data_IF_203904041905
#
_entry.id   IF_203904041905
#
_cell.length_a   1.000
_cell.length_b   1.000
_cell.length_c   1.000
_cell.angle_alpha   90.00
_cell.angle_beta   90.00
_cell.angle_gamma   90.00
#
_symmetry.space_group_name_H-M   'P 1'
#
loop_
_entity.id
_entity.type
_entity.pdbx_description
1 polymer ?
#
# COMPACT_ATOMS: atom_id res chain seq x y z
N UNK A 1 13.16 -22.38 27.10
CA UNK A 1 12.80 -21.02 27.14
C UNK A 1 11.86 -20.27 26.05
N UNK A 2 10.43 -20.30 25.86
CA UNK A 2 9.86 -20.15 24.67
C UNK A 2 9.82 -18.22 24.40
N UNK A 3 11.32 -18.08 23.70
CA UNK A 3 11.23 -17.12 22.84
C UNK A 3 10.09 -16.48 22.17
N UNK A 4 10.21 -15.28 22.00
CA UNK A 4 8.85 -14.83 21.27
C UNK A 4 9.04 -14.28 20.32
N UNK A 5 8.84 -13.92 18.90
CA UNK A 5 9.57 -12.87 17.46
C UNK A 5 8.71 -11.19 18.31
N UNK A 6 9.91 -10.87 17.79
CA UNK A 6 9.11 -9.12 17.31
C UNK A 6 8.74 -9.13 16.23
N UNK A 7 7.74 -8.56 16.06
CA UNK A 7 7.07 -8.62 14.11
C UNK A 7 6.96 -7.62 14.23
N UNK A 8 6.49 -6.94 12.89
CA UNK A 8 5.62 -6.62 12.29
C UNK A 8 4.90 -6.38 11.36
N UNK A 9 3.65 -6.57 11.64
CA UNK A 9 2.67 -7.47 11.08
C UNK A 9 2.05 -6.00 10.04
N UNK A 10 1.54 -6.56 8.63
CA UNK A 10 0.81 -5.72 7.93
C UNK A 10 -0.67 -6.45 7.67
N UNK A 11 -1.61 -5.64 7.35
CA UNK A 11 -3.25 -5.98 7.67
C UNK A 11 -3.41 -5.45 6.04
N UNK A 12 -4.05 -6.30 5.03
CA UNK A 12 -4.67 -5.53 3.99
C UNK A 12 -5.76 -4.61 4.25
N UNK A 13 -5.63 -3.68 3.02
CA UNK A 13 -6.65 -2.48 2.99
C UNK A 13 -7.80 -3.05 2.71
N UNK A 14 -8.52 -3.96 2.61
CA UNK A 14 -9.81 -4.42 2.20
C UNK A 14 -10.16 -4.96 3.73
N UNK A 15 -9.17 -5.14 4.99
CA UNK A 15 -9.55 -5.84 6.00
C UNK A 15 -10.26 -4.60 7.16
N UNK A 16 -9.25 -3.19 6.85
CA UNK A 16 -9.51 -2.13 7.06
C UNK A 16 -10.69 -1.25 7.19
N UNK A 17 -11.81 -0.88 7.77
CA UNK A 17 -12.99 0.02 7.99
C UNK A 17 -12.57 1.19 8.26
N UNK A 18 -12.06 2.08 7.29
CA UNK A 18 -12.66 3.44 7.79
C UNK A 18 -13.60 4.03 8.28
N UNK A 19 -13.69 4.44 9.45
CA UNK A 19 -15.12 4.68 10.04
C UNK A 19 -15.51 6.40 9.75
N UNK A 20 -16.67 6.27 8.81
CA UNK A 20 -17.49 7.23 8.78
C UNK A 20 -18.10 7.82 9.81
N UNK A 21 -18.38 8.86 9.72
CA UNK A 21 -18.90 9.35 11.21
C UNK A 21 -20.33 9.18 11.37
N UNK A 22 -20.81 8.69 12.37
CA UNK A 22 -22.26 7.96 12.61
C UNK A 22 -23.14 9.01 11.65
N UNK A 23 -24.02 8.11 11.21
CA UNK A 23 -25.44 8.10 10.18
C UNK A 23 -26.50 9.13 10.62
N UNK A 24 -26.29 10.72 10.32
CA UNK A 24 -27.18 11.11 10.24
C UNK A 24 -27.52 11.85 8.93
N UNK A 25 -27.76 11.58 8.23
CA UNK A 25 -27.83 12.42 6.53
C UNK A 25 -28.99 10.81 5.54
N UNK A 26 -29.67 10.11 6.24
CA UNK A 26 -29.79 9.38 5.18
C UNK A 26 -30.92 10.16 4.25
N UNK A 27 -31.68 11.13 4.24
CA UNK A 27 -32.61 11.43 3.63
C UNK A 27 -32.25 12.87 2.65
N UNK A 28 -30.84 13.27 2.22
CA UNK A 28 -30.34 13.82 0.80
C UNK A 28 -30.20 13.57 -0.03
N UNK A 29 -31.30 12.78 -0.52
CA UNK A 29 -30.51 12.06 -2.30
C UNK A 29 -30.60 12.90 -3.23
N UNK A 30 -30.19 14.10 -3.03
CA UNK A 30 -30.60 15.32 -4.09
C UNK A 30 -29.41 16.45 -3.90
N UNK A 31 -28.67 16.51 -2.95
CA UNK A 31 -27.91 18.13 -2.87
C UNK A 31 -26.15 17.51 -2.72
N UNK A 32 -25.61 17.18 -3.66
CA UNK A 32 -24.09 17.65 -3.89
C UNK A 32 -23.79 18.44 -2.77
N UNK A 33 -22.91 17.82 -2.31
CA UNK A 33 -22.05 18.55 -0.86
C UNK A 33 -21.06 17.87 -0.58
N UNK A 34 -19.59 18.01 -1.19
CA UNK A 34 -18.41 18.62 -1.24
C UNK A 34 -17.88 17.96 0.46
N UNK A 35 -17.03 16.95 0.20
CA UNK A 35 -16.13 17.06 1.78
C UNK A 35 -14.71 17.83 1.69
N UNK A 36 -14.29 17.65 2.53
CA UNK A 36 -13.23 18.89 2.67
C UNK A 36 -12.35 18.95 1.70
N UNK A 37 -11.84 17.39 1.25
CA UNK A 37 -10.88 17.37 0.11
C UNK A 37 -10.46 18.27 -1.02
N UNK A 38 -11.72 19.18 -1.57
CA UNK A 38 -12.59 19.69 -2.43
C UNK A 38 -11.36 21.18 -2.72
N UNK A 39 -10.28 21.51 -1.94
CA UNK A 39 -9.58 22.11 -2.43
C UNK A 39 -7.58 22.25 -2.00
N UNK A 40 -7.59 20.72 -1.78
CA UNK A 40 -5.79 20.43 -1.57
C UNK A 40 -4.80 20.63 -2.51
N UNK A 41 -4.82 21.99 -3.13
CA UNK A 41 -3.78 21.64 -4.43
C UNK A 41 -2.67 21.49 -4.33
N UNK A 42 -1.81 20.54 -4.29
CA UNK A 42 -0.60 20.31 -4.12
C UNK A 42 0.25 20.71 -5.21
N UNK A 43 0.65 21.92 -4.85
CA UNK A 43 2.04 22.82 -5.27
C UNK A 43 3.53 22.63 -5.06
N UNK A 44 4.49 22.99 -6.32
CA UNK A 44 5.57 22.77 -5.96
C UNK A 44 6.51 22.55 -6.68
N UNK A 45 7.91 22.65 -6.75
CA UNK A 45 8.73 22.28 -8.16
C UNK A 45 9.34 20.85 -7.98
N UNK A 46 8.82 20.48 -9.50
CA UNK A 46 9.67 19.30 -9.83
C UNK A 46 10.47 19.23 -11.09
N UNK A 47 11.91 18.51 -11.13
CA UNK A 47 12.27 18.43 -12.59
C UNK A 47 11.65 17.45 -13.55
N UNK A 48 11.44 17.45 -14.62
CA UNK A 48 10.67 16.71 -15.32
C UNK A 48 11.51 16.87 -16.44
N UNK A 49 11.90 15.22 -16.80
CA UNK A 49 11.99 14.59 -18.38
C UNK A 49 11.89 15.23 -19.64
N UNK A 50 12.12 16.03 -20.20
CA UNK A 50 11.75 15.65 -21.56
C UNK A 50 11.95 14.52 -22.73
N UNK A 51 10.90 14.49 -23.56
CA UNK A 51 10.23 13.82 -24.16
C UNK A 51 11.35 13.38 -25.30
N UNK A 52 12.31 14.74 -26.17
CA UNK A 52 12.85 14.35 -27.35
C UNK A 52 14.08 14.67 -26.31
N UNK A 53 14.31 15.62 -25.94
CA UNK A 53 15.79 16.34 -25.37
C UNK A 53 15.26 15.44 -23.75
N UNK A 54 16.38 14.39 -23.16
CA UNK A 54 16.43 13.43 -22.04
C UNK A 54 16.66 14.76 -20.96
N UNK A 55 17.20 15.50 -21.32
CA UNK A 55 17.74 16.58 -20.26
C UNK A 55 16.18 17.04 -19.18
N UNK A 56 16.35 16.90 -17.68
CA UNK A 56 15.89 17.51 -16.59
C UNK A 56 15.50 18.39 -16.67
N UNK A 57 14.16 19.03 -16.85
CA UNK A 57 14.31 20.81 -16.76
C UNK A 57 13.19 21.12 -15.46
N UNK A 58 13.48 21.90 -14.58
CA UNK A 58 12.32 22.01 -13.65
C UNK A 58 11.24 23.37 -14.03
N UNK A 59 10.26 22.44 -13.67
CA UNK A 59 9.11 22.84 -13.72
C UNK A 59 8.00 23.40 -12.59
N UNK A 60 7.43 24.06 -12.52
CA UNK A 60 6.56 24.35 -11.36
C UNK A 60 5.21 23.25 -11.79
N UNK A 61 4.61 22.49 -10.81
CA UNK A 61 3.51 21.40 -10.90
C UNK A 61 2.40 21.93 -9.56
N UNK A 62 1.12 21.50 -9.66
CA UNK A 62 0.21 21.89 -9.81
C UNK A 62 -0.50 20.80 -9.67
N UNK A 63 -0.94 19.53 -8.65
CA UNK A 63 -1.73 18.33 -8.56
C UNK A 63 -3.30 18.98 -8.45
N UNK A 64 -4.26 18.58 -8.97
CA UNK A 64 -5.82 18.57 -8.60
C UNK A 64 -6.07 17.30 -8.05
N UNK A 65 -7.49 17.43 -8.29
CA UNK A 65 -8.34 15.99 -7.87
C UNK A 65 -7.89 14.70 -9.19
N UNK A 66 -7.93 15.69 -10.40
CA UNK A 66 -8.47 15.32 -11.68
C UNK A 66 -6.93 15.48 -12.37
N UNK A 67 -5.54 16.37 -12.70
CA UNK A 67 -5.04 16.56 -13.08
C UNK A 67 -3.84 16.71 -11.93
N UNK A 68 -2.29 16.33 -13.42
CA UNK A 68 -1.04 17.40 -12.23
C UNK A 68 -0.80 18.06 -13.85
N UNK A 69 -0.99 19.15 -13.59
CA UNK A 69 -0.52 20.41 -14.51
C UNK A 69 0.89 20.49 -13.97
N UNK A 70 1.31 21.49 -15.31
CA UNK A 70 2.92 21.94 -15.59
C UNK A 70 3.02 23.20 -15.76
N UNK A 71 4.08 23.82 -15.75
CA UNK A 71 4.24 25.20 -16.19
C UNK A 71 5.07 25.73 -16.26
N UNK A 72 5.49 26.84 -17.15
CA UNK A 72 7.26 27.33 -17.09
C UNK A 72 7.18 28.92 -17.16
N UNK A 73 7.34 29.47 -15.77
CA UNK A 73 6.90 30.70 -15.87
C UNK A 73 5.27 30.69 -15.68
N UNK A 74 4.38 31.28 -15.90
CA UNK A 74 3.01 31.77 -16.16
C UNK A 74 2.32 30.77 -16.83
N UNK A 75 3.08 30.32 -17.99
CA UNK A 75 2.42 29.28 -19.07
C UNK A 75 2.38 27.77 -18.44
N UNK A 76 1.14 27.58 -19.07
CA UNK A 76 0.29 25.91 -18.93
C UNK A 76 1.13 25.35 -20.06
N UNK A 77 2.31 23.87 -19.66
CA UNK A 77 3.08 23.62 -20.83
C UNK A 77 2.46 22.37 -21.11
N UNK A 78 1.58 21.28 -20.42
CA UNK A 78 1.14 19.98 -20.27
C UNK A 78 0.07 19.91 -18.81
N UNK A 79 -0.98 18.85 -19.20
CA UNK A 79 -1.26 18.52 -18.53
C UNK A 79 -1.53 17.16 -18.60
N UNK A 80 -1.56 15.93 -17.19
CA UNK A 80 -1.28 15.02 -17.23
C UNK A 80 -2.78 14.64 -16.59
N UNK A 81 -3.94 13.77 -17.18
CA UNK A 81 -5.25 13.43 -16.48
C UNK A 81 -4.46 12.12 -15.79
N UNK A 82 -5.31 12.30 -14.07
CA UNK A 82 -4.48 11.37 -13.56
C UNK A 82 -4.94 9.92 -13.83
N UNK A 83 -6.35 10.11 -14.26
CA UNK A 83 -7.13 8.81 -14.43
C UNK A 83 -6.32 7.72 -15.75
N UNK A 84 -5.19 8.56 -16.43
CA UNK A 84 -4.67 8.30 -17.74
C UNK A 84 -3.58 7.40 -17.38
N UNK A 85 -3.24 7.76 -15.60
CA UNK A 85 -2.23 6.92 -15.14
C UNK A 85 -2.44 5.61 -14.91
N UNK A 86 -1.66 4.40 -15.78
CA UNK A 86 -1.77 3.23 -15.61
C UNK A 86 -0.72 2.85 -14.09
N UNK A 87 0.66 3.60 -14.19
CA UNK A 87 1.40 3.07 -13.26
C UNK A 87 1.87 4.13 -12.78
N UNK A 88 2.14 4.37 -11.39
CA UNK A 88 2.69 5.30 -10.60
C UNK A 88 3.80 4.27 -9.82
N UNK A 89 5.14 4.88 -10.23
CA UNK A 89 6.62 3.86 -9.94
C UNK A 89 7.72 4.87 -9.52
N UNK A 90 8.57 3.92 -8.16
CA UNK A 90 9.95 4.64 -8.37
C UNK A 90 10.74 4.64 -9.88
N UNK A 91 11.30 5.08 -9.88
CA UNK A 91 12.44 5.35 -11.20
C UNK A 91 13.49 3.96 -11.07
N UNK A 92 13.85 3.42 -11.75
CA UNK A 92 15.29 2.45 -11.58
C UNK A 92 16.23 2.85 -11.87
N UNK A 93 16.60 4.16 -12.37
CA UNK A 93 17.50 4.92 -12.65
C UNK A 93 18.35 5.66 -11.14
N UNK A 94 19.12 4.56 -10.82
CA UNK A 94 19.54 5.15 -9.35
C UNK A 94 20.44 6.60 -9.42
N UNK A 95 20.83 7.21 -10.80
CA UNK A 95 21.32 8.34 -11.05
C UNK A 95 20.35 9.57 -11.19
N UNK A 96 18.83 8.99 -11.21
CA UNK A 96 18.10 9.85 -11.03
C UNK A 96 17.22 10.18 -9.46
N UNK A 97 18.80 10.56 -8.71
CA UNK A 97 17.63 10.67 -7.33
C UNK A 97 16.14 11.40 -7.33
N UNK A 98 15.60 10.31 -6.44
CA UNK A 98 14.12 10.68 -5.99
C UNK A 98 13.10 11.15 -7.37
N UNK A 99 13.42 9.91 -8.41
CA UNK A 99 12.77 9.74 -9.39
C UNK A 99 11.67 9.10 -9.10
N UNK A 100 9.94 9.63 -10.12
CA UNK A 100 9.21 9.21 -10.04
C UNK A 100 8.36 8.88 -11.54
N UNK A 101 8.24 7.42 -11.83
CA UNK A 101 7.59 7.34 -12.78
C UNK A 101 5.91 7.45 -13.03
N UNK A 102 5.29 8.00 -14.09
CA UNK A 102 4.22 8.04 -14.42
C UNK A 102 4.11 7.45 -15.49
N UNK A 103 3.40 6.21 -15.68
CA UNK A 103 3.16 5.56 -17.08
C UNK A 103 1.72 6.12 -17.63
N UNK A 104 1.66 6.55 -18.44
CA UNK A 104 0.11 6.67 -19.60
C UNK A 104 0.43 5.96 -20.93
N UNK A 105 -0.79 5.51 -21.16
CA UNK A 105 -1.07 4.95 -22.79
C UNK A 105 -0.04 5.75 -23.77
N UNK A 106 -0.18 7.01 -23.44
CA UNK A 106 0.64 7.42 -24.48
C UNK A 106 2.41 7.96 -24.34
N UNK A 107 2.68 7.98 -23.17
CA UNK A 107 4.03 8.16 -22.33
C UNK A 107 4.42 8.21 -21.16
N UNK A 108 5.35 7.60 -20.88
CA UNK A 108 5.99 7.33 -19.44
C UNK A 108 6.84 8.66 -19.33
N UNK A 109 6.34 9.81 -17.97
CA UNK A 109 6.76 10.59 -17.19
C UNK A 109 7.95 10.19 -16.38
N UNK A 110 8.57 10.90 -16.87
CA UNK A 110 9.89 11.22 -15.26
C UNK A 110 10.21 12.23 -14.94
N UNK A 111 9.49 12.12 -13.28
CA UNK A 111 10.15 13.35 -12.42
C UNK A 111 10.58 12.81 -11.29
N UNK A 112 11.77 14.28 -10.87
CA UNK A 112 12.39 14.27 -9.94
C UNK A 112 12.40 14.65 -8.61
N UNK A 113 12.06 14.67 -7.50
CA UNK A 113 11.80 15.47 -6.44
C UNK A 113 13.40 16.20 -5.81
N UNK A 114 13.32 17.40 -5.58
CA UNK A 114 14.87 18.20 -4.70
C UNK A 114 14.96 17.22 -3.64
N UNK A 115 14.85 16.42 -3.19
CA UNK A 115 14.71 15.91 -1.66
C UNK A 115 13.62 14.76 -0.94
N UNK A 116 14.16 13.60 -0.53
CA UNK A 116 13.56 12.65 0.13
C UNK A 116 11.63 13.12 0.37
N UNK A 117 11.96 14.48 1.27
CA UNK A 117 10.91 14.88 1.28
C UNK A 117 9.33 14.97 0.70
N UNK A 118 10.24 16.26 -0.01
CA UNK A 118 9.22 16.69 -1.34
C UNK A 118 9.34 15.18 -2.81
N UNK A 119 9.25 14.27 -2.32
CA UNK A 119 9.64 12.56 -3.01
C UNK A 119 8.11 12.10 -2.75
N UNK A 120 8.51 12.12 -1.19
CA UNK A 120 7.39 12.02 -0.62
C UNK A 120 5.91 12.32 -0.44
N UNK A 121 6.14 13.49 -0.37
CA UNK A 121 4.65 14.41 -0.47
C UNK A 121 4.26 14.24 -1.66
N UNK A 122 4.78 14.57 -3.31
CA UNK A 122 4.54 14.50 -4.29
C UNK A 122 3.69 13.00 -4.29
N UNK A 123 4.72 11.65 -4.18
CA UNK A 123 4.57 10.29 -4.43
C UNK A 123 3.08 9.98 -3.40
N UNK A 124 3.34 10.44 -2.69
CA UNK A 124 1.64 10.25 -1.83
C UNK A 124 0.82 10.90 -2.09
N UNK A 125 0.78 11.72 -2.23
CA UNK A 125 -0.19 12.93 -3.13
C UNK A 125 -0.81 12.63 -4.65
N UNK A 126 0.08 11.75 -5.30
CA UNK A 126 -0.73 11.32 -6.15
C UNK A 126 -1.17 9.99 -6.34
N UNK A 127 -0.39 8.77 -5.46
CA UNK A 127 -1.32 7.52 -5.01
C UNK A 127 -2.69 8.05 -5.16
N UNK A 128 -2.84 8.92 -3.82
CA UNK A 128 -4.05 8.84 -3.44
C UNK A 128 -4.95 9.08 -4.44
N UNK A 129 -4.80 9.73 -5.55
CA UNK A 129 -5.12 10.25 -6.38
C UNK A 129 -5.48 9.57 -7.93
N UNK A 130 -4.96 8.67 -8.49
CA UNK A 130 -4.80 7.73 -9.21
C UNK A 130 -5.59 6.37 -8.38
N UNK A 131 -6.29 5.71 -9.78
CA UNK A 131 -6.79 4.53 -9.43
C UNK A 131 -5.63 3.46 -8.67
N UNK A 132 -6.49 2.40 -8.05
CA UNK A 132 -5.84 1.73 -6.78
C UNK A 132 -4.47 0.39 -7.97
N UNK A 133 -5.07 0.27 -8.89
CA UNK A 133 -4.45 -0.68 -9.88
C UNK A 133 -3.48 -0.21 -10.47
N UNK A 134 -2.99 1.40 -10.33
CA UNK A 134 -2.28 2.19 -10.69
C UNK A 134 -0.71 2.58 -10.08
N UNK A 135 -0.83 1.87 -8.84
CA UNK A 135 0.15 1.87 -8.22
C UNK A 135 1.05 0.57 -8.05
N UNK A 136 2.48 0.83 -8.12
CA UNK A 136 2.89 -0.45 -8.76
C UNK A 136 3.82 -1.05 -7.05
N UNK A 137 3.53 -2.46 -6.83
CA UNK A 137 4.24 -2.86 -5.94
C UNK A 137 5.54 -2.69 -5.03
N UNK A 138 6.21 -2.15 -6.16
CA UNK A 138 7.98 -2.18 -5.97
C UNK A 138 8.08 -0.37 -5.46
N UNK A 139 7.00 0.65 -5.57
CA UNK A 139 7.17 1.72 -5.23
C UNK A 139 6.21 1.73 -4.26
N UNK A 140 5.31 0.71 -3.50
CA UNK A 140 5.15 0.75 -2.02
C UNK A 140 6.89 0.57 -1.26
N UNK A 141 7.34 -0.20 -1.36
CA UNK A 141 8.93 -0.49 -0.82
C UNK A 141 9.70 0.45 -0.64
N UNK A 142 10.02 1.83 -1.05
CA UNK A 142 10.64 2.82 -1.12
C UNK A 142 9.73 4.06 -0.73
N UNK A 143 8.27 3.57 -0.81
CA UNK A 143 7.59 4.75 0.15
C UNK A 143 7.47 4.44 1.51
N UNK A 144 8.11 3.34 2.16
CA UNK A 144 8.33 2.58 2.97
C UNK A 144 9.78 3.14 4.11
N UNK A 145 9.86 4.46 4.15
CA UNK A 145 10.50 5.30 5.29
C UNK A 145 9.72 5.86 6.13
N UNK A 146 9.41 4.81 7.01
CA UNK A 146 8.71 5.38 8.35
C UNK A 146 7.71 6.33 8.82
N UNK A 147 6.52 6.44 7.87
CA UNK A 147 5.03 6.91 8.28
C UNK A 147 4.02 6.51 7.98
N UNK A 148 3.80 5.61 6.24
CA UNK A 148 3.43 5.29 5.85
C UNK A 148 2.80 4.10 6.65
N UNK A 149 2.94 3.16 7.33
CA UNK A 149 3.36 2.49 8.28
C UNK A 149 2.45 2.49 9.49
N UNK A 150 1.86 3.58 9.68
CA UNK A 150 1.10 3.78 11.08
C UNK A 150 -0.30 3.52 11.02
N UNK A 151 -1.13 3.51 9.46
CA UNK A 151 -2.11 2.94 9.32
C UNK A 151 -2.69 1.81 9.16
N UNK A 152 -2.11 0.95 8.43
CA UNK A 152 -2.03 -0.63 8.02
C UNK A 152 -1.22 -1.82 8.57
N UNK A 153 -0.73 -1.34 9.33
CA UNK A 153 0.72 -2.07 10.33
C UNK A 153 0.72 -1.74 12.18
N UNK A 154 0.99 -2.69 12.32
CA UNK A 154 1.19 -2.66 14.08
C UNK A 154 2.23 -3.90 14.83
N UNK A 155 2.68 -2.97 15.49
CA UNK A 155 3.91 -3.64 15.89
C UNK A 155 3.21 -4.69 17.06
N UNK A 156 4.33 -6.21 16.75
CA UNK A 156 3.20 -7.13 17.84
C UNK A 156 4.21 -8.10 18.28
N UNK A 157 4.68 -9.30 19.61
CA UNK A 157 5.34 -10.26 19.74
C UNK A 157 4.69 -10.91 19.58
N UNK A 158 5.18 -11.88 18.68
CA UNK A 158 4.34 -13.08 18.30
C UNK A 158 4.94 -14.59 19.45
N UNK A 159 4.07 -15.21 20.15
CA UNK A 159 4.46 -16.30 20.88
C UNK A 159 4.78 -17.61 19.80
N UNK A 160 5.78 -18.24 20.03
CA UNK A 160 5.77 -19.53 19.47
C UNK A 160 4.85 -20.69 19.63
N UNK A 161 3.81 -20.16 20.46
CA UNK A 161 2.69 -21.15 20.74
C UNK A 161 1.46 -20.30 20.46
N UNK A 162 1.50 -19.81 19.49
CA UNK A 162 0.26 -19.43 18.33
C UNK A 162 0.42 -20.20 17.11
N UNK A 163 -1.01 -20.83 17.17
CA UNK A 163 -1.02 -21.22 15.79
C UNK A 163 -1.53 -19.95 14.74
N UNK A 164 -1.32 -19.73 13.38
CA UNK A 164 -1.46 -19.53 12.24
C UNK A 164 -2.70 -18.78 12.70
N UNK A 165 -4.08 -18.86 12.91
CA UNK A 165 -4.99 -18.46 13.02
C UNK A 165 -4.85 -17.44 14.26
N UNK A 166 -4.48 -18.43 15.62
CA UNK A 166 -4.11 -17.57 16.94
C UNK A 166 -3.37 -16.12 16.55
N UNK A 167 -2.16 -16.45 15.80
CA UNK A 167 -1.18 -15.01 15.29
C UNK A 167 -2.01 -14.35 14.57
N UNK A 168 -2.91 -14.51 13.76
CA UNK A 168 -3.96 -13.52 12.99
C UNK A 168 -4.91 -12.61 13.76
N UNK A 169 -5.51 -13.67 14.99
CA UNK A 169 -6.42 -12.93 15.87
C UNK A 169 -5.62 -11.86 16.34
N UNK A 170 -4.70 -12.59 16.59
CA UNK A 170 -3.93 -11.14 17.89
C UNK A 170 -3.62 -10.07 16.99
N UNK A 171 -2.85 -10.21 16.15
CA UNK A 171 -2.38 -9.03 15.39
C UNK A 171 -3.73 -8.13 14.86
N UNK A 172 -4.40 -8.42 14.52
CA UNK A 172 -5.79 -7.97 14.48
C UNK A 172 -6.38 -7.07 15.85
N UNK A 173 -6.44 -7.67 16.95
CA UNK A 173 -6.61 -7.19 18.09
C UNK A 173 -5.58 -5.93 18.45
N UNK A 174 -4.41 -6.49 18.40
CA UNK A 174 -3.06 -4.99 18.87
C UNK A 174 -3.75 -4.21 17.75
N UNK A 175 -3.86 -4.55 16.34
CA UNK A 175 -4.09 -3.21 15.09
C UNK A 175 -4.98 -2.63 15.92
N UNK A 176 -5.99 -2.97 16.41
CA UNK A 176 -7.69 -2.41 17.13
C UNK A 176 -7.40 -1.73 18.18
N UNK A 177 -6.41 -1.98 19.05
CA UNK A 177 -5.86 -1.03 20.65
C UNK A 177 -5.17 -0.13 19.72
N UNK A 178 -4.17 -0.32 18.98
CA UNK A 178 -3.40 0.58 18.44
C UNK A 178 -3.86 1.85 17.26
N UNK A 179 -5.08 1.24 17.16
CA UNK A 179 -5.42 2.02 16.22
C UNK A 179 -7.09 2.60 16.58
N UNK A 180 -7.66 3.48 17.65
CA UNK A 180 -8.86 3.47 17.77
C UNK A 180 -9.71 4.45 17.45
N UNK A 181 -8.82 4.54 16.29
CA UNK A 181 -9.71 5.67 14.94
C UNK A 181 -10.23 4.98 13.74
N UNK A 182 -10.14 3.95 14.28
CA UNK A 182 -10.41 2.69 12.76
C UNK A 182 -10.61 1.50 13.21
N UNK A 183 -11.64 0.97 12.08
CA UNK A 183 -12.43 -0.60 12.35
C UNK A 183 -11.90 -1.54 11.56
N UNK A 184 -12.19 -2.77 12.02
CA UNK A 184 -11.70 -3.64 10.95
C UNK A 184 -13.22 -4.16 10.40
N UNK A 185 -13.28 -4.40 9.18
CA UNK A 185 -14.30 -5.08 8.35
C UNK A 185 -14.37 -6.38 9.51
N UNK A 186 -16.01 -7.21 9.41
CA UNK A 186 -16.02 -8.32 10.10
C UNK A 186 -15.09 -9.41 9.07
N UNK A 187 -14.27 -10.44 9.75
CA UNK A 187 -13.64 -11.01 9.33
C UNK A 187 -13.68 -12.35 10.06
N UNK A 188 -13.72 -14.00 9.36
CA UNK A 188 -12.74 -14.52 9.85
C UNK A 188 -11.08 -15.14 10.01
N UNK A 189 -10.31 -14.99 11.27
CA UNK A 189 -9.45 -15.29 10.81
C UNK A 189 -8.89 -16.43 10.19
N UNK A 190 -9.38 -17.31 10.45
CA UNK A 190 -8.95 -18.79 8.84
C UNK A 190 -9.06 -18.34 7.76
N UNK A 191 -9.55 -17.70 7.05
CA UNK A 191 -9.51 -17.06 5.94
C UNK A 191 -8.11 -16.09 5.56
N UNK A 192 -7.80 -15.72 6.75
CA UNK A 192 -6.12 -15.49 6.33
C UNK A 192 -4.93 -16.11 6.38
N UNK A 193 -4.01 -16.11 5.79
CA UNK A 193 -2.51 -16.52 5.96
C UNK A 193 -1.79 -15.25 6.10
N UNK A 194 -0.30 -15.97 6.74
CA UNK A 194 0.88 -14.90 6.92
C UNK A 194 1.51 -14.73 5.77
N UNK A 195 1.48 -14.08 5.00
CA UNK A 195 3.20 -14.30 4.13
C UNK A 195 4.72 -13.53 4.89
N UNK A 196 5.34 -14.43 5.62
CA UNK A 196 6.19 -14.12 6.36
C UNK A 196 7.70 -13.80 5.89
N UNK A 197 8.07 -12.51 6.04
CA UNK A 197 9.97 -12.60 5.36
C UNK A 197 10.92 -12.28 6.72
N UNK A 198 11.83 -13.19 6.75
CA UNK A 198 12.68 -12.49 7.27
C UNK A 198 13.96 -11.50 6.66
N UNK A 199 14.48 -10.64 7.28
CA UNK A 199 14.62 -9.69 6.90
C UNK A 199 16.14 -9.46 6.51
N UNK A 200 16.82 -10.66 7.17
CA UNK A 200 18.90 -10.98 6.73
C UNK A 200 18.26 -12.10 5.82
N UNK A 201 17.24 -12.83 5.72
CA UNK A 201 18.28 -14.46 4.56
C UNK A 201 17.63 -14.36 3.18
N UNK A 202 16.51 -13.30 3.04
CA UNK A 202 15.46 -13.33 1.82
C UNK A 202 14.92 -14.76 1.89
N UNK A 203 14.39 -15.19 3.24
CA UNK A 203 13.49 -16.10 3.13
C UNK A 203 12.38 -15.63 3.22
N UNK A 204 11.35 -16.11 2.69
CA UNK A 204 9.72 -15.94 2.52
C UNK A 204 9.06 -16.93 2.62
N UNK A 205 7.76 -16.99 2.72
CA UNK A 205 7.28 -18.14 2.73
C UNK A 205 5.94 -17.55 3.41
N UNK A 206 5.00 -18.78 2.91
CA UNK A 206 3.59 -18.66 3.16
C UNK A 206 2.83 -19.83 4.36
N UNK A 207 2.73 -19.04 5.23
CA UNK A 207 2.44 -19.88 6.41
C UNK A 207 0.11 -20.36 6.29
N UNK A 208 0.22 -21.64 5.80
CA UNK A 208 -1.17 -21.52 4.96
C UNK A 208 -2.02 -22.34 5.44
N UNK A 209 -1.71 -22.88 7.01
CA UNK A 209 -1.97 -24.17 7.70
C UNK A 209 -2.81 -23.44 9.35
N UNK A 210 -3.63 -22.93 9.12
CA UNK A 210 -4.58 -22.23 10.29
C UNK A 210 -4.35 -22.46 11.86
N UNK A 211 -3.89 -23.65 12.05
CA UNK A 211 -3.66 -24.71 13.07
C UNK A 211 -2.13 -25.12 13.04
N UNK A 212 -1.59 -24.88 12.39
CA UNK A 212 0.08 -25.25 12.67
C UNK A 212 0.26 -23.53 13.60
N UNK A 213 1.51 -24.33 14.49
CA UNK A 213 2.23 -23.50 15.05
C UNK A 213 3.20 -22.54 14.54
N UNK A 214 3.57 -21.11 14.95
CA UNK A 214 4.21 -20.11 14.34
C UNK A 214 5.29 -20.85 14.37
N UNK A 215 5.84 -21.51 15.36
CA UNK A 215 7.27 -21.96 15.52
C UNK A 215 8.08 -23.09 14.93
N UNK A 216 6.51 -23.88 13.91
CA UNK A 216 7.30 -24.60 13.14
C UNK A 216 7.97 -23.95 11.89
N UNK A 217 7.94 -22.86 11.10
CA UNK A 217 8.12 -22.57 10.15
C UNK A 217 9.72 -22.23 10.41
N UNK A 218 10.27 -22.08 9.33
CA UNK A 218 11.56 -21.02 9.25
C UNK A 218 11.79 -19.88 9.51
N UNK A 219 10.96 -19.22 9.01
CA UNK A 219 11.05 -17.32 9.32
C UNK A 219 10.79 -17.49 10.21
N UNK A 220 10.06 -17.73 11.19
CA UNK A 220 9.94 -17.54 12.60
C UNK A 220 11.63 -17.78 13.31
N UNK A 221 11.79 -19.08 13.15
CA UNK A 221 13.00 -19.62 13.87
C UNK A 221 14.57 -19.02 13.66
N UNK A 222 14.45 -18.31 12.13
CA UNK A 222 15.52 -17.50 11.77
C UNK A 222 15.41 -16.35 12.30
N UNK A 223 14.09 -15.76 12.86
CA UNK A 223 14.36 -14.16 13.36
C UNK A 223 14.47 -14.56 14.83
N UNK A 224 13.73 -14.94 15.51
CA UNK A 224 14.33 -15.27 16.86
C UNK A 224 15.31 -16.44 17.18
N UNK A 225 16.17 -16.73 16.51
CA UNK A 225 17.62 -16.81 16.58
C UNK A 225 18.61 -15.85 16.01
N UNK A 226 18.58 -15.01 15.27
CA UNK A 226 19.38 -14.25 14.87
C UNK A 226 18.54 -12.55 15.83
N UNK A 227 17.39 -12.67 16.81
CA UNK A 227 17.00 -11.27 17.58
C UNK A 227 16.22 -10.54 16.59
N UNK A 228 16.11 -10.65 15.46
CA UNK A 228 15.92 -9.57 14.15
C UNK A 228 14.07 -9.67 14.11
N UNK A 229 13.74 -8.15 13.68
CA UNK A 229 12.08 -8.24 13.29
C UNK A 229 12.12 -9.52 12.19
N UNK A 230 10.80 -10.27 12.76
CA UNK A 230 9.88 -10.47 11.35
C UNK A 230 8.73 -9.57 11.16
N UNK A 231 8.45 -9.62 9.50
CA UNK A 231 8.24 -9.12 9.45
C UNK A 231 6.67 -10.15 8.46
N UNK A 232 5.39 -9.59 8.41
CA UNK A 232 4.47 -10.58 8.45
C UNK A 232 3.12 -10.01 7.59
N UNK A 233 2.74 -10.64 6.59
CA UNK A 233 1.40 -9.69 5.54
C UNK A 233 0.21 -10.70 5.96
N UNK A 234 -0.97 -10.21 6.28
CA UNK A 234 -2.05 -10.60 6.70
C UNK A 234 -2.63 -10.54 4.46
N UNK A 235 -2.69 -12.12 4.59
CA UNK A 235 -3.06 -12.36 3.08
C UNK A 235 -4.50 -13.18 2.73
N UNK A 236 -5.25 -12.58 2.20
CA UNK A 236 -6.74 -13.37 1.96
C UNK A 236 -6.33 -14.75 1.36
N UNK A 237 -7.07 -15.90 1.95
CA UNK A 237 -6.62 -17.23 1.31
C UNK A 237 -7.43 -17.99 0.07
N UNK A 238 -6.51 -17.68 -0.88
CA UNK A 238 -7.36 -18.20 -2.71
C UNK A 238 -8.49 -19.28 -2.06
N UNK A 239 -9.64 -18.11 -2.50
CA UNK A 239 -10.68 -19.59 -2.56
C UNK A 239 -10.31 -20.60 -3.40
N UNK A 240 -10.22 -22.07 -3.03
CA UNK A 240 -10.74 -22.98 -4.04
C UNK A 240 -11.52 -22.75 -5.49
N UNK A 241 -11.56 -22.30 -6.26
CA UNK A 241 -12.28 -22.23 -7.22
C UNK A 241 -12.85 -23.91 -7.46
N UNK A 242 -13.84 -23.56 -7.29
CA UNK A 242 -14.84 -25.18 -7.40
C UNK A 242 -15.22 -25.06 -8.84
N UNK A 243 -14.75 -25.93 -9.90
CA UNK A 243 -14.59 -26.36 -11.66
C UNK A 243 -16.38 -27.23 -10.93
N UNK A 244 -17.46 -26.56 -11.40
CA UNK A 244 -18.57 -27.22 -11.42
C UNK A 244 -18.78 -27.70 -12.94
N UNK A 245 -18.65 -29.32 -12.78
CA UNK A 245 -18.78 -30.35 -13.95
C UNK A 245 -20.10 -29.31 -14.58
N UNK A 246 -19.79 -29.33 -15.44
CA UNK A 246 -21.20 -29.68 -16.83
C UNK A 246 -21.17 -31.14 -17.23
N UNK A 247 -22.01 -32.06 -16.58
CA UNK A 247 -22.60 -33.25 -16.92
C UNK A 247 -23.81 -33.06 -16.82
N UNK A 248 -24.74 -33.11 -17.31
CA UNK A 248 -26.20 -33.67 -17.40
C UNK A 248 -26.70 -32.71 -18.95
N UNK A 249 -27.57 -33.74 -19.36
CA UNK A 249 -28.72 -33.36 -21.04
C UNK A 249 -27.98 -33.62 -22.01
N UNK A 250 -27.69 -35.17 -22.38
CA UNK A 250 -28.28 -35.43 -23.27
C UNK A 250 -28.73 -37.12 -23.32
N UNK A 251 -30.18 -37.43 -22.81
CA UNK A 251 -30.81 -38.12 -23.54
C UNK A 251 -32.10 -37.47 -23.53
#
# INVERSE_FOLDING_TARGET
MTTTCKCIAHLPKSLVAEIDPPNSIRDAHLHHQRHPLDNDVVKGVLFKRGKINPAFQRRYFELTLESLTYYCGDDMRGVIPLSTISTVQSHADPSVAWGIELVTPARTWVLSAANGGDYRKWTASICQRVSVDAVAMESHRELHDGKYRGVCAVQVELSPTYSVADAVKYICACYMQTHTTVTLHPFDPTDYVLEATAMTKSTSGRWKDPARKVASYDEFQTCCAAKETLEVTLVLREEKTTTNATKDYME
#
